data_IF_351345215766
#
_entry.id   IF_351345215766
#
_cell.length_a   1.000
_cell.length_b   1.000
_cell.length_c   1.000
_cell.angle_alpha   90.00
_cell.angle_beta   90.00
_cell.angle_gamma   90.00
#
_symmetry.space_group_name_H-M   'P 1'
#
loop_
_entity.id
_entity.type
_entity.pdbx_description
1 polymer ?
#
# COMPACT_ATOMS: atom_id res chain seq x y z
N UNK A 1 3.65 -0.03 20.20
CA UNK A 1 2.37 0.43 20.59
C UNK A 1 1.85 1.56 20.21
N UNK A 2 1.40 1.45 18.96
CA UNK A 2 0.69 2.81 17.96
C UNK A 2 -0.95 3.11 18.63
N UNK A 3 -1.01 4.16 19.39
CA UNK A 3 -2.08 4.45 20.07
C UNK A 3 -3.40 5.19 18.74
N UNK A 4 -4.40 4.36 19.34
CA UNK A 4 -5.53 4.37 18.04
C UNK A 4 -5.85 5.53 17.94
N UNK A 5 -5.72 6.53 18.81
CA UNK A 5 -6.36 8.07 18.32
C UNK A 5 -4.98 8.76 17.60
N UNK A 6 -4.39 8.40 17.41
CA UNK A 6 -3.42 8.49 16.43
C UNK A 6 -3.52 8.66 14.81
N UNK A 7 -4.01 7.45 14.25
CA UNK A 7 -3.94 6.84 13.15
C UNK A 7 -5.53 7.91 12.62
N UNK A 8 -6.16 8.02 13.55
CA UNK A 8 -7.55 8.75 13.01
C UNK A 8 -7.29 10.11 12.91
N UNK A 9 -5.71 10.92 13.24
CA UNK A 9 -5.14 11.98 13.19
C UNK A 9 -4.86 12.06 12.03
N UNK A 10 -4.09 11.02 11.14
CA UNK A 10 -3.55 10.78 10.35
C UNK A 10 -4.92 11.26 8.78
N UNK A 11 -6.17 11.48 8.84
CA UNK A 11 -6.76 11.68 7.89
C UNK A 11 -7.33 13.29 7.67
N UNK A 12 -6.63 13.99 8.44
CA UNK A 12 -6.95 15.35 8.62
C UNK A 12 -5.59 15.50 7.62
N UNK A 13 -5.72 16.64 6.79
CA UNK A 13 -4.94 17.00 5.76
C UNK A 13 -3.57 17.71 6.15
N UNK A 14 -4.21 18.82 7.45
CA UNK A 14 -3.34 19.96 8.14
C UNK A 14 -2.35 19.12 8.83
N UNK A 15 -3.18 17.35 9.61
CA UNK A 15 -2.00 16.80 10.41
C UNK A 15 -1.11 16.19 9.29
N UNK A 16 -1.35 15.32 8.21
CA UNK A 16 -0.64 15.15 7.54
C UNK A 16 0.57 15.65 6.61
N UNK A 17 0.17 17.07 6.67
CA UNK A 17 1.31 18.22 5.57
C UNK A 17 2.36 18.06 6.56
N UNK A 18 1.80 18.34 8.27
CA UNK A 18 3.26 18.47 9.29
C UNK A 18 4.09 17.58 9.50
N UNK A 19 3.81 16.17 8.95
CA UNK A 19 4.46 15.16 8.99
C UNK A 19 5.92 15.07 8.37
N UNK A 20 7.29 14.86 8.90
CA UNK A 20 8.50 14.71 8.11
C UNK A 20 8.11 13.94 6.96
N UNK A 21 8.87 14.45 5.60
CA UNK A 21 8.93 13.68 3.95
C UNK A 21 9.12 12.23 4.11
N UNK A 22 9.66 11.48 4.87
CA UNK A 22 9.96 10.10 5.14
C UNK A 22 8.34 9.39 6.07
N UNK A 23 8.01 10.47 6.70
CA UNK A 23 6.73 9.61 7.12
C UNK A 23 5.20 9.66 6.43
N UNK A 24 5.52 10.90 5.60
CA UNK A 24 4.61 11.24 4.22
C UNK A 24 4.71 10.29 3.14
N UNK A 25 6.00 9.66 2.53
CA UNK A 25 6.42 8.58 1.81
C UNK A 25 5.82 7.21 2.31
N UNK A 26 5.98 7.56 3.83
CA UNK A 26 5.65 5.86 4.33
C UNK A 26 4.15 5.52 4.41
N UNK A 27 2.86 6.47 4.56
CA UNK A 27 1.63 6.70 4.28
C UNK A 27 1.40 6.53 3.25
N UNK A 28 2.11 7.56 2.24
CA UNK A 28 1.91 7.47 0.89
C UNK A 28 1.69 5.79 0.34
N UNK A 29 2.93 5.17 0.86
CA UNK A 29 3.30 3.96 -0.38
C UNK A 29 2.87 2.58 0.71
N UNK A 30 2.46 2.73 2.21
CA UNK A 30 1.75 1.97 3.32
C UNK A 30 0.64 1.68 2.80
N UNK A 31 -0.15 1.01 2.15
CA UNK A 31 -1.59 0.72 2.37
C UNK A 31 -2.29 0.10 3.60
N UNK A 32 -1.39 0.15 4.34
CA UNK A 32 -2.24 -0.53 5.85
C UNK A 32 -2.04 0.24 7.04
N UNK A 33 -1.06 1.48 6.64
CA UNK A 33 -1.01 2.46 7.88
C UNK A 33 -1.70 3.18 8.53
N UNK A 34 -3.39 3.13 7.91
CA UNK A 34 -4.04 3.58 8.83
C UNK A 34 -5.48 2.72 9.15
N UNK A 35 -4.70 1.36 9.30
CA UNK A 35 -5.46 0.32 9.46
C UNK A 35 -5.21 0.31 11.46
N UNK A 36 -6.10 0.02 12.22
CA UNK A 36 -5.98 -0.10 13.45
C UNK A 36 -5.32 -1.84 13.91
N UNK A 37 -4.41 -1.77 14.53
CA UNK A 37 -4.37 -3.53 15.31
C UNK A 37 -5.32 -4.15 15.74
N UNK A 38 -5.53 -5.21 14.99
CA UNK A 38 -6.96 -6.13 15.65
C UNK A 38 -6.45 -7.62 16.02
N UNK A 39 -4.78 -7.72 15.97
CA UNK A 39 -3.95 -9.25 16.10
C UNK A 39 -4.11 -8.92 17.45
N UNK A 40 -4.05 -7.97 18.46
CA UNK A 40 -3.58 -7.94 19.98
C UNK A 40 -4.71 -7.28 20.47
N UNK A 41 -4.47 -7.43 21.71
CA UNK A 41 -5.61 -6.80 22.91
C UNK A 41 -6.96 -7.51 23.05
N UNK A 42 -7.45 -7.28 24.62
CA UNK A 42 -8.86 -7.55 24.62
C UNK A 42 -9.77 -7.85 23.65
N UNK A 43 -10.63 -9.12 23.89
CA UNK A 43 -11.71 -9.28 22.99
C UNK A 43 -12.55 -8.07 22.46
N UNK A 44 -12.87 -6.91 23.44
CA UNK A 44 -14.02 -5.74 23.15
C UNK A 44 -13.24 -4.57 22.34
N UNK A 45 -11.52 -4.70 22.52
CA UNK A 45 -10.37 -4.11 21.81
C UNK A 45 -10.78 -4.22 20.25
N UNK A 46 -10.06 -5.74 20.28
CA UNK A 46 -10.00 -6.29 19.05
C UNK A 46 -11.73 -6.30 17.89
N UNK A 47 -12.29 -6.29 18.27
CA UNK A 47 -13.72 -6.03 17.81
C UNK A 47 -14.62 -4.69 17.31
N UNK A 48 -13.73 -3.65 18.15
CA UNK A 48 -13.66 -2.34 18.26
C UNK A 48 -12.45 -1.63 16.66
N UNK A 49 -11.39 -2.56 16.40
CA UNK A 49 -10.16 -2.28 15.55
C UNK A 49 -11.03 -2.92 14.48
N UNK A 50 -11.55 -4.44 14.35
CA UNK A 50 -12.28 -4.90 13.19
C UNK A 50 -13.25 -4.02 12.65
N UNK A 51 -14.62 -3.60 13.72
CA UNK A 51 -15.05 -2.72 12.85
C UNK A 51 -14.62 -1.30 12.33
N UNK A 52 -13.34 -0.51 13.18
CA UNK A 52 -13.06 -0.26 12.16
C UNK A 52 -12.67 0.06 10.98
N UNK A 53 -11.89 -0.87 11.05
CA UNK A 53 -11.00 -1.38 9.61
C UNK A 53 -12.20 -1.82 8.36
N UNK A 54 -13.40 -2.13 8.85
CA UNK A 54 -14.51 -2.60 7.90
C UNK A 54 -14.80 -1.28 7.29
N UNK A 55 -15.43 -0.10 8.21
CA UNK A 55 -15.71 0.61 7.26
C UNK A 55 -14.79 1.41 6.95
N UNK A 56 -13.50 1.25 6.91
CA UNK A 56 -12.42 2.10 6.30
C UNK A 56 -11.98 1.49 5.15
N UNK A 57 -12.25 0.14 4.82
CA UNK A 57 -12.09 -0.64 3.78
C UNK A 57 -12.02 0.07 2.51
N UNK A 58 -12.91 1.24 2.59
CA UNK A 58 -12.78 1.97 0.87
C UNK A 58 -11.50 2.74 0.38
N UNK A 59 -10.71 3.12 1.68
CA UNK A 59 -9.38 3.39 1.74
C UNK A 59 -8.29 2.60 0.67
N UNK A 60 -8.49 1.43 0.96
CA UNK A 60 -7.80 0.09 0.32
C UNK A 60 -7.59 0.44 -1.24
N UNK A 61 -9.43 0.82 -1.81
CA UNK A 61 -9.30 0.99 -3.25
C UNK A 61 -8.39 1.60 -4.21
N UNK A 62 -8.24 3.38 -3.41
CA UNK A 62 -7.57 3.98 -3.53
C UNK A 62 -5.82 3.70 -4.08
N UNK A 63 -5.74 3.01 -2.77
CA UNK A 63 -4.18 2.37 -2.93
C UNK A 63 -4.26 1.01 -4.11
N UNK A 64 -5.29 0.30 -4.01
CA UNK A 64 -5.28 -0.83 -4.99
C UNK A 64 -4.95 0.13 -6.49
N UNK A 65 -5.64 1.52 -6.79
CA UNK A 65 -5.70 1.96 -8.13
C UNK A 65 -4.32 2.50 -8.16
N UNK A 66 -4.08 2.94 -7.36
CA UNK A 66 -2.58 3.68 -7.54
C UNK A 66 -1.33 2.77 -7.47
N UNK A 67 -1.47 1.69 -7.01
CA UNK A 67 -0.21 0.25 -6.98
C UNK A 67 -0.50 -0.45 -8.57
N UNK A 68 -1.98 -0.57 -8.78
CA UNK A 68 -1.98 -0.96 -10.10
C UNK A 68 -1.29 0.43 -11.17
N UNK A 69 -1.61 1.30 -11.36
CA UNK A 69 -0.98 2.36 -12.22
C UNK A 69 0.24 2.14 -12.06
N UNK A 70 0.94 2.32 -10.83
CA UNK A 70 2.78 1.96 -10.63
C UNK A 70 3.26 0.32 -11.26
N UNK A 71 2.17 -0.79 -10.85
CA UNK A 71 2.57 -1.81 -11.71
C UNK A 71 2.75 -1.96 -13.42
N UNK A 72 1.84 -1.44 -13.70
CA UNK A 72 1.21 -0.94 -14.90
C UNK A 72 2.90 -0.15 -15.89
N UNK A 73 2.40 0.95 -15.50
CA UNK A 73 3.87 1.86 -15.85
C UNK A 73 5.23 1.47 -15.50
N UNK A 74 5.95 0.70 -14.66
CA UNK A 74 6.66 -0.24 -14.16
C UNK A 74 6.66 -1.23 -15.15
N UNK A 75 5.95 -1.79 -15.68
CA UNK A 75 5.64 -3.37 -16.78
C UNK A 75 6.10 -2.64 -18.20
N UNK A 76 5.19 -1.62 -18.43
CA UNK A 76 5.27 -1.11 -19.38
C UNK A 76 6.81 -0.31 -19.88
N UNK A 77 7.52 -0.24 -18.88
CA UNK A 77 8.92 0.49 -19.14
C UNK A 77 10.19 -0.57 -19.40
N UNK A 78 9.43 -1.76 -18.91
CA UNK A 78 10.50 -3.21 -19.19
C UNK A 78 10.72 -3.15 -20.66
N UNK A 79 9.80 -3.57 -21.09
CA UNK A 79 10.35 -3.92 -22.96
C UNK A 79 11.67 -2.97 -23.35
N UNK A 80 10.69 -1.51 -23.42
CA UNK A 80 11.96 -0.63 -24.21
C UNK A 80 13.20 -0.81 -23.36
N UNK A 81 13.13 -0.77 -22.13
CA UNK A 81 14.56 -0.80 -21.44
C UNK A 81 15.54 -2.19 -21.70
N UNK A 82 14.27 -3.13 -22.01
CA UNK A 82 15.75 -4.45 -22.29
C UNK A 82 15.78 -3.98 -23.77
N UNK A 83 15.26 -3.65 -24.84
CA UNK A 83 16.11 -3.51 -26.41
C UNK A 83 16.74 -2.42 -25.86
N UNK A 84 16.57 -1.72 -24.93
CA UNK A 84 17.89 -0.76 -24.81
C UNK A 84 19.54 -1.49 -24.18
N UNK A 85 18.68 -2.02 -23.38
CA UNK A 85 20.05 -3.40 -22.85
C UNK A 85 20.72 -3.99 -23.99
N UNK A 86 19.94 -4.41 -24.76
CA UNK A 86 20.22 -5.43 -25.82
C UNK A 86 21.46 -4.25 -26.37
N UNK A 87 21.63 -3.22 -26.63
CA UNK A 87 22.20 -2.47 -27.53
C UNK A 87 23.32 -1.49 -26.36
N UNK A 88 23.11 -1.31 -25.34
CA UNK A 88 24.38 -0.78 -24.45
C UNK A 88 23.53 -1.64 -23.15
N UNK A 89 25.23 -2.24 -22.80
CA UNK A 89 24.69 -3.43 -21.53
C UNK A 89 24.94 -2.17 -20.00
N UNK A 90 24.93 -1.01 -20.04
CA UNK A 90 24.70 0.24 -18.74
C UNK A 90 22.94 0.14 -18.75
N UNK A 91 21.99 -0.41 -19.60
CA UNK A 91 20.61 -0.51 -19.30
C UNK A 91 20.29 -1.78 -18.69
N UNK A 92 21.04 -2.61 -18.56
CA UNK A 92 20.85 -3.99 -17.46
C UNK A 92 20.32 -3.49 -16.41
N UNK A 93 20.73 -2.66 -15.81
CA UNK A 93 20.47 -1.96 -14.06
C UNK A 93 19.23 -1.86 -13.93
N UNK A 94 18.80 -0.70 -15.05
CA UNK A 94 17.70 -0.08 -14.78
C UNK A 94 16.19 -1.27 -15.39
N UNK A 95 16.54 -1.91 -16.05
CA UNK A 95 15.45 -3.38 -16.83
C UNK A 95 15.12 -3.57 -15.91
N UNK A 96 16.37 -4.27 -15.19
CA UNK A 96 16.21 -5.29 -13.49
C UNK A 96 15.68 -4.66 -12.34
N UNK A 97 16.11 -3.28 -12.51
CA UNK A 97 15.15 -2.63 -11.56
C UNK A 97 13.60 -2.11 -11.64
N UNK A 98 13.32 -1.94 -12.95
CA UNK A 98 11.86 -1.94 -13.51
C UNK A 98 10.94 -3.29 -12.99
N UNK A 99 12.05 -4.53 -13.63
CA UNK A 99 11.31 -5.91 -13.25
C UNK A 99 10.80 -5.83 -11.98
N UNK A 100 12.08 -5.72 -10.78
CA UNK A 100 11.55 -5.76 -9.59
C UNK A 100 10.65 -4.93 -9.07
N UNK A 101 10.56 -3.46 -9.18
CA UNK A 101 9.45 -2.54 -9.33
C UNK A 101 8.39 -3.50 -9.26
N UNK A 102 8.24 -3.92 -10.48
CA UNK A 102 6.72 -3.91 -10.88
C UNK A 102 6.62 -5.29 -10.16
N UNK A 103 7.44 -6.42 -10.04
CA UNK A 103 7.12 -7.56 -8.73
C UNK A 103 6.53 -6.73 -7.87
N UNK A 104 7.02 -6.17 -6.84
CA UNK A 104 7.33 -5.33 -5.63
C UNK A 104 5.59 -4.93 -5.85
N UNK A 105 4.85 -4.39 -7.01
CA UNK A 105 3.84 -3.30 -7.25
C UNK A 105 2.64 -4.38 -7.18
N UNK A 106 3.05 -5.30 -7.85
CA UNK A 106 2.19 -6.60 -7.78
C UNK A 106 1.66 -7.39 -7.07
N UNK A 107 2.57 -7.83 -5.94
CA UNK A 107 2.66 -8.15 -4.54
C UNK A 107 1.79 -7.30 -3.92
N UNK A 108 2.28 -6.11 -3.79
CA UNK A 108 1.63 -5.23 -2.66
C UNK A 108 -0.26 -4.51 -3.11
N UNK A 109 -0.33 -4.67 -4.83
CA UNK A 109 -1.63 -4.89 -4.84
C UNK A 109 -2.55 -6.42 -5.03
N UNK A 110 -1.80 -7.26 -4.92
CA UNK A 110 -2.55 -8.78 -4.56
C UNK A 110 -2.82 -8.39 -2.84
N UNK A 111 -1.92 -8.31 -2.28
CA UNK A 111 -2.04 -8.84 -0.70
C UNK A 111 -2.98 -7.25 -0.27
N UNK A 112 -2.87 -5.94 -0.97
CA UNK A 112 -4.35 -5.41 -0.22
C UNK A 112 -5.36 -5.48 -0.95
N UNK A 113 -5.72 -5.91 -2.51
CA UNK A 113 -6.76 -6.90 -2.74
C UNK A 113 -7.44 -7.67 -1.73
N UNK A 114 -6.42 -8.93 -1.62
CA UNK A 114 -6.71 -9.58 -0.66
C UNK A 114 -7.44 -9.35 1.06
N UNK A 115 -6.91 -8.54 1.38
CA UNK A 115 -6.91 -7.52 2.49
C UNK A 115 -8.75 -7.07 2.15
N UNK A 116 -8.45 -6.18 1.36
CA UNK A 116 -9.77 -5.45 1.20
C UNK A 116 -11.10 -6.47 0.79
N UNK A 117 -11.00 -7.71 0.22
CA UNK A 117 -12.15 -8.96 0.18
C UNK A 117 -11.93 -9.49 1.10
N UNK A 118 -10.94 -10.11 2.40
CA UNK A 118 -11.43 -10.18 4.09
C UNK A 118 -11.98 -9.26 4.61
N UNK A 119 -11.73 -8.73 4.57
CA UNK A 119 -12.72 -6.89 5.20
C UNK A 119 -13.98 -6.63 4.97
N UNK A 120 -14.68 -7.38 3.61
CA UNK A 120 -15.58 -7.21 3.00
C UNK A 120 -15.94 -8.61 3.20
N UNK A 121 -15.96 -9.57 3.58
CA UNK A 121 -16.61 -10.65 3.88
C UNK A 121 -16.99 -10.52 5.36
N UNK A 122 -18.18 -10.41 5.68
CA UNK A 122 -18.91 -10.39 6.63
C UNK A 122 -19.19 -11.95 6.96
N UNK A 123 -18.48 -12.35 8.04
CA UNK A 123 -18.73 -13.59 9.02
C UNK A 123 -19.88 -13.28 10.13
N UNK A 124 -21.50 -13.83 9.13
CA UNK A 124 -22.40 -13.89 9.89
C UNK A 124 -22.41 -14.92 10.79
#
# INVERSE_FOLDING_TARGET
MRQDGDVESLLIRERRERLPLPQQLALYLHPFALFKDASSGPPPARERALSYNRSMRWVLVHYIRRWVMIAASLFLAIAPTEALAAQAKFFIIPAAAFAVGSSIAVTVTVLTFAVYLLLGTKRE
#
